data_IF_951590413272
#
_entry.id   IF_951590413272
#
_cell.length_a   1.000
_cell.length_b   1.000
_cell.length_c   1.000
_cell.angle_alpha   90.00
_cell.angle_beta   90.00
_cell.angle_gamma   90.00
#
_symmetry.space_group_name_H-M   'P 1'
#
loop_
_entity.id
_entity.type
_entity.pdbx_description
1 polymer ?
#
# COMPACT_ATOMS: atom_id res chain seq x y z
N UNK A 1 5.36 -0.07 8.37
CA UNK A 1 4.21 0.19 9.48
C UNK A 1 3.28 0.77 9.24
N UNK A 2 2.19 0.50 9.62
CA UNK A 2 0.33 1.33 9.39
C UNK A 2 -0.19 1.37 10.78
N UNK A 3 0.45 3.51 10.99
CA UNK A 3 -0.96 3.30 12.41
C UNK A 3 -1.66 3.39 12.18
N UNK A 4 -2.94 2.79 13.40
CA UNK A 4 -4.65 2.52 13.33
C UNK A 4 -4.63 3.51 14.81
N UNK A 5 -6.33 3.45 14.48
CA UNK A 5 -6.43 3.78 16.47
C UNK A 5 -6.23 2.93 17.10
N UNK A 6 -5.78 1.70 17.12
CA UNK A 6 -5.33 0.08 18.48
C UNK A 6 -3.54 0.65 18.59
N UNK A 7 -2.91 1.17 17.63
CA UNK A 7 -1.75 1.39 17.29
C UNK A 7 -0.64 0.70 16.11
N UNK A 8 0.18 0.36 16.19
CA UNK A 8 1.12 -0.03 14.80
C UNK A 8 0.46 -1.37 14.20
N UNK A 9 0.16 -1.67 13.14
CA UNK A 9 0.10 -3.14 12.33
C UNK A 9 1.32 -2.92 11.45
N UNK A 10 1.94 -4.37 10.77
CA UNK A 10 2.69 -4.44 10.42
C UNK A 10 1.90 -5.39 9.07
N UNK A 11 2.14 -4.97 7.56
CA UNK A 11 1.21 -5.61 6.36
C UNK A 11 2.65 -5.46 5.48
N UNK A 12 2.36 -7.23 5.09
CA UNK A 12 2.92 -8.06 4.01
C UNK A 12 2.34 -7.55 2.78
N UNK A 13 2.74 -6.82 2.28
CA UNK A 13 2.40 -6.55 0.52
C UNK A 13 3.70 -7.27 -0.26
N UNK A 14 2.61 -8.31 -0.91
CA UNK A 14 3.12 -9.61 -1.92
C UNK A 14 3.65 -8.61 -3.53
N UNK A 15 4.59 -9.17 -4.19
CA UNK A 15 5.24 -8.82 -5.21
C UNK A 15 3.94 -8.70 -6.20
N UNK A 16 4.10 -7.75 -7.01
CA UNK A 16 3.59 -7.64 -8.05
C UNK A 16 1.72 -7.16 -7.65
N UNK A 17 1.88 -7.02 -6.20
CA UNK A 17 0.68 -6.19 -6.34
C UNK A 17 0.42 -4.78 -6.34
N UNK A 18 -1.01 -4.43 -7.45
CA UNK A 18 -1.04 -3.21 -8.27
C UNK A 18 -1.35 -2.16 -7.80
N UNK A 19 -1.59 -0.70 -7.94
CA UNK A 19 -2.08 -0.02 -7.84
C UNK A 19 -3.41 0.20 -7.58
N UNK A 20 -4.06 0.87 -6.57
CA UNK A 20 -5.07 1.28 -6.45
C UNK A 20 -6.07 -0.04 -5.45
N UNK A 21 -4.84 -1.54 -5.42
CA UNK A 21 -5.72 -2.50 -4.93
C UNK A 21 -6.14 -1.97 -3.22
N UNK A 22 -7.21 -2.85 -3.05
CA UNK A 22 -7.39 -2.47 -1.07
C UNK A 22 -7.46 -3.22 -0.60
N UNK A 23 -6.68 -3.17 0.68
CA UNK A 23 -6.81 -4.69 1.63
C UNK A 23 -7.61 -4.35 2.68
N UNK A 24 -8.35 -4.93 3.20
CA UNK A 24 -9.13 -5.24 4.09
C UNK A 24 -8.57 -5.71 5.54
N UNK A 25 -8.33 -5.00 6.60
CA UNK A 25 -8.03 -5.38 7.87
C UNK A 25 -8.95 -5.87 8.82
N UNK A 26 -9.51 -6.52 9.36
CA UNK A 26 -10.54 -7.00 9.84
C UNK A 26 -10.69 -6.56 11.57
N UNK A 27 -11.54 -5.96 12.00
CA UNK A 27 -11.81 -5.62 13.64
C UNK A 27 -10.78 -4.47 13.57
N UNK A 28 -9.69 -3.74 12.74
CA UNK A 28 -9.10 -2.61 13.02
C UNK A 28 -9.71 -1.50 12.42
N UNK A 29 -11.03 -1.05 12.24
CA UNK A 29 -11.62 -0.16 12.02
C UNK A 29 -12.41 0.62 12.98
N UNK A 30 -13.11 1.52 13.10
CA UNK A 30 -13.85 2.16 14.32
C UNK A 30 -14.49 1.57 15.11
N UNK A 31 -14.35 1.26 16.32
CA UNK A 31 -15.06 0.92 17.48
C UNK A 31 -16.67 1.52 17.90
N UNK A 32 -17.58 0.68 17.49
CA UNK A 32 -19.26 0.64 17.82
C UNK A 32 -19.49 0.78 19.39
N UNK A 33 -21.02 1.22 19.53
CA UNK A 33 -21.41 1.82 20.59
C UNK A 33 -21.82 -0.04 21.74
N UNK A 34 -21.98 -0.75 20.61
CA UNK A 34 -22.55 -2.22 20.87
C UNK A 34 -21.71 -3.46 21.16
N UNK A 35 -20.19 -2.63 20.94
CA UNK A 35 -19.04 -3.64 21.08
C UNK A 35 -18.36 -4.36 19.89
N UNK A 36 -19.03 -4.48 19.11
CA UNK A 36 -18.22 -4.69 17.67
C UNK A 36 -17.59 -3.57 17.09
N UNK A 37 -16.76 -3.92 15.98
CA UNK A 37 -15.71 -3.44 15.22
C UNK A 37 -15.66 -3.14 14.08
N UNK A 38 -15.51 -2.23 13.07
CA UNK A 38 -15.57 -2.00 11.63
C UNK A 38 -13.91 -2.59 11.13
N UNK A 39 -14.08 -2.68 9.98
CA UNK A 39 -12.93 -2.94 9.23
C UNK A 39 -12.04 -1.98 8.58
N UNK A 40 -11.03 -1.70 8.59
CA UNK A 40 -9.94 -0.88 8.06
C UNK A 40 -9.63 -1.34 6.46
N UNK A 41 -9.99 -0.40 5.58
CA UNK A 41 -9.56 -0.38 4.31
C UNK A 41 -8.65 0.36 4.08
N UNK A 42 -7.43 -0.11 3.52
CA UNK A 42 -6.04 0.39 2.60
C UNK A 42 -6.28 0.30 1.58
N UNK A 43 -5.83 1.58 0.94
CA UNK A 43 -5.99 1.21 -0.41
C UNK A 43 -3.91 1.80 -0.90
N UNK A 44 -3.81 0.52 -1.62
CA UNK A 44 -2.56 0.72 -2.49
C UNK A 44 -1.82 1.98 -3.04
N UNK A 45 -1.62 3.46 -3.36
CA UNK A 45 -1.18 4.28 -3.75
C UNK A 45 0.06 4.23 -4.06
N UNK A 46 0.72 3.67 -5.29
CA UNK A 46 1.75 4.06 -5.88
C UNK A 46 2.27 5.30 -6.87
N UNK A 47 2.69 6.21 -5.30
CA UNK A 47 3.73 7.58 -6.13
C UNK A 47 4.38 7.67 -7.18
N UNK A 48 4.70 8.02 -8.20
CA UNK A 48 5.45 7.85 -9.68
C UNK A 48 6.08 9.48 -8.91
N UNK A 49 7.28 9.94 -9.07
CA UNK A 49 8.04 10.92 -8.66
C UNK A 49 7.94 11.49 -9.91
N UNK A 50 7.48 13.08 -9.96
CA UNK A 50 8.06 14.08 -10.88
C UNK A 50 9.03 14.42 -11.58
N UNK A 51 10.11 14.15 -10.83
CA UNK A 51 11.91 14.24 -11.23
C UNK A 51 12.38 12.72 -10.56
N UNK A 52 13.38 12.46 -12.03
CA UNK A 52 13.96 10.81 -11.88
C UNK A 52 15.46 10.77 -11.81
N UNK A 53 15.94 10.53 -10.23
CA UNK A 53 17.35 10.58 -10.92
C UNK A 53 17.96 9.84 -12.24
N UNK A 54 19.79 9.69 -12.40
CA UNK A 54 19.95 9.06 -13.16
C UNK A 54 19.73 7.66 -13.12
N UNK A 55 19.94 6.82 -11.75
CA UNK A 55 19.95 5.91 -11.41
C UNK A 55 18.23 4.99 -11.98
N UNK A 56 17.59 5.92 -11.50
CA UNK A 56 16.09 5.57 -11.23
C UNK A 56 15.10 5.80 -12.85
N UNK A 57 16.04 6.78 -13.62
CA UNK A 57 15.94 6.79 -15.28
C UNK A 57 16.42 5.72 -15.89
N UNK A 58 17.81 5.08 -15.65
CA UNK A 58 18.54 3.74 -15.90
C UNK A 58 17.90 2.75 -15.82
N UNK A 59 17.18 2.20 -14.58
CA UNK A 59 16.27 0.82 -14.38
C UNK A 59 15.11 1.15 -14.58
N UNK A 60 14.39 2.50 -15.21
CA UNK A 60 13.20 2.57 -15.69
C UNK A 60 13.40 1.71 -17.36
N UNK A 61 14.74 2.02 -17.81
CA UNK A 61 14.75 1.47 -19.11
C UNK A 61 15.50 0.76 -19.44
N UNK A 62 16.07 0.07 -18.38
CA UNK A 62 15.86 -1.58 -18.18
C UNK A 62 14.76 -2.73 -18.08
N UNK A 63 13.64 -1.74 -17.30
CA UNK A 63 11.98 -2.36 -17.23
C UNK A 63 12.02 -2.64 -18.42
N UNK A 64 11.81 -1.61 -19.35
CA UNK A 64 11.47 -1.65 -20.65
C UNK A 64 11.85 -2.86 -21.47
N UNK A 65 12.94 -2.67 -21.53
CA UNK A 65 13.43 -3.54 -22.52
C UNK A 65 13.51 -5.26 -22.18
N UNK A 66 13.41 -5.53 -20.96
CA UNK A 66 12.89 -6.64 -19.89
C UNK A 66 11.25 -6.95 -20.82
N UNK A 67 10.31 -6.26 -21.27
CA UNK A 67 9.18 -6.55 -21.86
C UNK A 67 7.98 -5.89 -21.20
N UNK A 68 8.37 -4.49 -20.26
CA UNK A 68 7.82 -3.57 -19.71
C UNK A 68 7.15 -2.78 -20.83
#
# INVERSE_FOLDING_TARGET
MIHTLDGEITLKISAGTKHGVILRVKGKGVPTSVGKRGDLYIRISIQIPDKLSKEARQAVEELKKSGL
#
